data_IF_770397168332
#
_entry.id   IF_770397168332
#
_cell.length_a   1.000
_cell.length_b   1.000
_cell.length_c   1.000
_cell.angle_alpha   90.00
_cell.angle_beta   90.00
_cell.angle_gamma   90.00
#
_symmetry.space_group_name_H-M   'P 1'
#
loop_
_entity.id
_entity.type
_entity.pdbx_description
1 polymer ?
#
# COMPACT_ATOMS: atom_id res chain seq x y z
N UNK A 1 -44.53 47.66 -6.08
CA UNK A 1 -44.06 48.98 -6.29
C UNK A 1 -42.53 48.76 -6.70
N UNK A 2 -41.95 48.74 -7.55
CA UNK A 2 -41.85 49.81 -8.85
C UNK A 2 -40.96 51.19 -8.26
N UNK A 3 -39.47 51.62 -8.66
CA UNK A 3 -38.70 50.99 -10.16
C UNK A 3 -37.81 52.19 -9.80
N UNK A 4 -36.92 51.73 -10.23
CA UNK A 4 -35.52 52.76 -10.57
C UNK A 4 -34.43 53.23 -9.58
N UNK A 5 -33.06 52.61 -10.11
CA UNK A 5 -32.16 52.66 -11.32
C UNK A 5 -31.54 54.09 -11.11
N UNK A 6 -29.74 53.69 -11.19
CA UNK A 6 -28.64 54.84 -12.15
C UNK A 6 -27.06 53.83 -11.72
N UNK A 7 -26.71 53.44 -12.77
CA UNK A 7 -25.42 53.58 -13.64
C UNK A 7 -24.50 54.30 -12.87
N UNK A 8 -23.00 53.74 -13.18
CA UNK A 8 -22.19 54.60 -14.12
C UNK A 8 -20.70 53.22 -13.76
N UNK A 9 -20.40 53.33 -15.22
CA UNK A 9 -19.47 52.47 -15.78
C UNK A 9 -18.30 53.61 -16.42
N UNK A 10 -16.99 52.82 -16.21
CA UNK A 10 -16.16 53.10 -17.57
C UNK A 10 -14.85 52.05 -17.20
N UNK A 11 -14.34 51.35 -17.70
CA UNK A 11 -13.72 51.25 -19.29
C UNK A 11 -12.30 51.75 -18.88
N UNK A 12 -11.20 50.61 -18.77
CA UNK A 12 -9.95 50.50 -19.91
C UNK A 12 -9.67 51.35 -20.42
N UNK A 13 -7.99 51.86 -20.80
CA UNK A 13 -7.05 50.55 -21.35
C UNK A 13 -5.72 50.57 -21.17
N UNK A 14 -5.05 49.12 -21.58
CA UNK A 14 -3.42 49.30 -21.61
C UNK A 14 -2.11 49.84 -20.92
N UNK A 15 -1.34 48.40 -20.43
CA UNK A 15 0.04 48.38 -21.25
C UNK A 15 0.43 47.12 -20.96
N UNK A 16 1.33 46.22 -21.73
CA UNK A 16 1.91 45.34 -21.54
C UNK A 16 3.37 45.85 -21.51
N UNK A 17 4.04 44.90 -20.67
CA UNK A 17 5.33 44.34 -21.24
C UNK A 17 6.17 43.98 -20.08
N UNK A 18 7.34 42.75 -19.98
CA UNK A 18 8.15 42.75 -19.11
C UNK A 18 9.48 43.11 -19.20
N UNK A 19 10.01 42.70 -18.20
CA UNK A 19 11.76 42.33 -18.04
C UNK A 19 12.70 43.05 -17.15
N UNK A 20 13.35 41.90 -16.14
CA UNK A 20 14.40 41.61 -15.69
C UNK A 20 14.90 42.46 -14.84
N UNK A 21 15.44 42.42 -13.74
CA UNK A 21 16.90 42.63 -13.43
C UNK A 21 17.03 41.64 -12.00
N UNK A 22 18.67 41.45 -11.86
CA UNK A 22 19.39 40.68 -11.48
C UNK A 22 19.97 41.43 -10.10
N UNK A 23 19.65 41.00 -8.87
CA UNK A 23 20.40 40.87 -7.89
C UNK A 23 20.35 39.82 -6.64
N UNK A 24 21.60 39.09 -6.55
CA UNK A 24 23.12 38.62 -6.47
C UNK A 24 23.32 38.84 -4.87
N UNK A 25 24.80 38.03 -4.34
CA UNK A 25 25.29 37.98 -3.07
C UNK A 25 24.81 37.22 -2.31
N UNK A 26 25.25 36.14 -1.78
CA UNK A 26 26.48 35.67 -1.76
C UNK A 26 27.11 34.45 -0.94
N UNK A 27 27.94 34.07 -2.13
CA UNK A 27 27.85 32.54 -1.51
C UNK A 27 29.45 32.41 -1.33
N UNK A 28 30.61 31.95 -0.23
CA UNK A 28 31.95 31.51 -0.25
C UNK A 28 31.69 30.91 0.92
N UNK A 29 32.52 29.33 1.44
CA UNK A 29 34.20 28.98 0.80
C UNK A 29 33.67 27.18 1.24
N UNK A 30 34.48 26.74 -0.10
CA UNK A 30 35.55 26.23 -0.52
C UNK A 30 35.97 24.98 0.57
N UNK A 31 35.71 23.88 0.31
CA UNK A 31 36.61 22.90 0.74
C UNK A 31 38.64 22.87 1.11
N UNK A 32 39.03 21.71 2.24
CA UNK A 32 39.91 20.50 1.48
C UNK A 32 40.38 20.50 2.66
N UNK A 33 40.05 18.94 3.12
CA UNK A 33 40.69 18.13 3.69
C UNK A 33 42.22 17.87 2.72
N UNK A 34 43.24 17.92 4.32
CA UNK A 34 43.80 16.93 4.71
C UNK A 34 45.53 17.42 5.35
N UNK A 35 45.74 16.81 6.15
CA UNK A 35 47.21 16.63 7.05
C UNK A 35 46.82 16.14 8.19
N UNK A 36 47.35 14.94 8.87
CA UNK A 36 48.63 14.02 9.03
C UNK A 36 49.10 14.87 9.88
N UNK A 37 49.23 13.65 11.08
CA UNK A 37 50.40 13.43 11.89
C UNK A 37 51.20 14.66 12.89
N UNK A 38 51.05 13.66 13.90
CA UNK A 38 52.39 13.61 15.05
C UNK A 38 53.17 15.12 15.52
N UNK A 39 53.04 15.09 17.15
CA UNK A 39 53.80 15.15 18.43
C UNK A 39 53.45 15.61 19.33
N UNK A 40 53.70 14.46 20.13
CA UNK A 40 54.39 14.14 21.43
C UNK A 40 54.84 14.96 22.22
N UNK A 41 54.82 15.66 23.49
CA UNK A 41 55.38 14.96 24.41
C UNK A 41 54.97 15.06 25.65
N UNK A 42 55.05 14.13 26.62
CA UNK A 42 55.42 14.93 28.10
C UNK A 42 55.37 15.70 29.03
N UNK A 43 54.67 16.17 29.92
CA UNK A 43 55.76 16.41 31.29
C UNK A 43 54.93 15.46 32.56
N UNK A 44 55.75 15.26 33.68
CA UNK A 44 54.79 14.56 34.50
C UNK A 44 53.88 14.53 36.29
N UNK A 45 54.55 13.58 36.74
CA UNK A 45 53.75 12.90 38.05
C UNK A 45 53.53 13.86 39.06
N UNK A 46 53.71 13.14 39.93
CA UNK A 46 52.34 12.74 41.17
C UNK A 46 51.63 13.10 42.34
N UNK A 47 50.33 13.11 42.73
CA UNK A 47 50.19 13.07 43.84
C UNK A 47 49.11 13.11 44.65
N UNK A 48 48.17 11.79 45.61
CA UNK A 48 47.30 11.73 46.61
C UNK A 48 46.48 11.53 46.22
N UNK A 49 45.44 10.90 46.91
CA UNK A 49 43.67 10.53 47.31
C UNK A 49 43.67 10.41 48.53
N UNK A 50 42.23 10.64 48.79
CA UNK A 50 41.07 10.57 48.46
C UNK A 50 39.84 11.75 49.69
N UNK A 51 38.45 11.90 48.91
CA UNK A 51 37.13 11.20 49.05
C UNK A 51 36.27 11.38 48.43
N UNK A 52 35.44 9.89 48.44
CA UNK A 52 33.73 9.77 48.08
C UNK A 52 32.92 10.37 47.23
N UNK A 53 32.73 9.86 46.37
CA UNK A 53 31.17 9.61 45.72
C UNK A 53 30.73 11.04 44.58
N UNK A 54 29.91 10.92 43.54
CA UNK A 54 28.88 9.91 43.33
C UNK A 54 29.20 9.34 41.57
N UNK A 55 28.98 7.96 41.65
CA UNK A 55 28.68 7.07 40.71
C UNK A 55 28.02 7.72 39.37
N UNK A 56 28.16 7.82 38.15
CA UNK A 56 27.15 8.32 37.24
C UNK A 56 26.47 6.80 36.72
N UNK A 57 25.28 7.28 36.80
CA UNK A 57 24.17 6.30 36.07
C UNK A 57 24.18 5.28 35.22
N UNK A 58 24.24 4.20 34.87
CA UNK A 58 24.22 3.64 33.64
C UNK A 58 23.36 3.96 32.62
N UNK A 59 23.56 4.83 31.22
CA UNK A 59 22.57 4.89 30.41
C UNK A 59 22.30 3.57 29.66
N UNK A 60 21.51 2.84 29.94
CA UNK A 60 20.95 1.61 29.05
C UNK A 60 20.63 1.91 28.14
N UNK A 61 21.30 1.70 27.09
CA UNK A 61 21.33 1.36 25.42
C UNK A 61 22.00 0.60 25.51
N UNK A 62 21.44 -0.95 25.88
CA UNK A 62 21.75 -1.75 25.77
C UNK A 62 20.63 -2.95 25.01
N UNK A 63 20.66 -2.69 24.22
CA UNK A 63 19.64 -3.77 23.18
C UNK A 63 19.61 -5.18 23.83
N UNK A 64 18.44 -5.53 24.31
CA UNK A 64 18.36 -7.00 25.10
C UNK A 64 18.61 -7.89 24.26
N UNK A 65 19.45 -9.25 24.44
CA UNK A 65 19.74 -9.70 23.84
C UNK A 65 18.85 -10.76 23.73
N UNK A 66 17.76 -10.88 24.77
CA UNK A 66 16.63 -11.97 25.21
C UNK A 66 15.78 -12.01 23.84
N UNK A 67 15.30 -13.08 23.22
CA UNK A 67 14.28 -12.74 22.35
C UNK A 67 12.69 -11.69 23.00
N UNK A 68 12.15 -11.37 21.75
CA UNK A 68 11.02 -10.51 22.84
C UNK A 68 10.14 -11.65 23.07
N UNK A 69 8.95 -11.00 23.82
CA UNK A 69 8.12 -11.79 24.33
C UNK A 69 6.95 -12.77 23.39
N UNK A 70 6.85 -13.44 23.13
CA UNK A 70 5.49 -13.84 22.60
C UNK A 70 4.72 -13.69 22.79
N UNK A 71 3.35 -13.48 21.90
CA UNK A 71 1.70 -13.02 22.36
C UNK A 71 1.55 -14.17 21.13
N UNK A 72 0.12 -14.23 21.80
CA UNK A 72 -0.73 -15.32 20.45
C UNK A 72 -1.95 -14.53 20.36
N UNK A 73 -2.08 -14.44 19.13
CA UNK A 73 -3.69 -13.85 18.25
C UNK A 73 -4.13 -15.31 17.83
N UNK A 74 -5.79 -14.93 18.39
CA UNK A 74 -6.65 -15.70 18.23
C UNK A 74 -7.17 -14.95 16.57
N UNK A 75 -7.54 -15.64 15.39
CA UNK A 75 -7.86 -14.88 14.24
C UNK A 75 -8.97 -15.42 13.47
N UNK A 76 -9.82 -14.89 12.86
CA UNK A 76 -10.88 -14.91 12.49
C UNK A 76 -12.21 -15.83 13.04
N UNK A 77 -13.54 -16.23 12.64
CA UNK A 77 -14.42 -16.82 13.05
C UNK A 77 -14.03 -18.22 14.15
N UNK A 78 -13.14 -18.94 13.12
CA UNK A 78 -13.19 -20.26 13.11
C UNK A 78 -11.81 -20.58 14.58
N UNK A 79 -10.99 -19.10 14.71
CA UNK A 79 -9.86 -18.77 15.89
C UNK A 79 -8.67 -19.22 15.86
N UNK A 80 -8.22 -19.16 14.46
CA UNK A 80 -6.78 -19.88 14.04
C UNK A 80 -6.22 -18.91 15.35
N UNK A 81 -5.35 -19.67 15.39
CA UNK A 81 -4.00 -19.22 16.39
C UNK A 81 -2.57 -18.59 15.36
N UNK A 82 -2.29 -17.46 15.99
CA UNK A 82 -0.64 -16.89 15.52
C UNK A 82 -0.02 -16.53 16.57
N UNK A 83 1.33 -16.76 16.54
CA UNK A 83 2.60 -16.28 17.61
C UNK A 83 3.15 -15.28 16.78
N UNK A 84 3.32 -14.33 17.39
CA UNK A 84 4.07 -13.01 16.73
C UNK A 84 5.19 -12.35 18.03
N UNK A 85 6.00 -11.54 17.80
CA UNK A 85 6.78 -10.98 18.56
C UNK A 85 6.82 -9.83 18.78
N UNK A 86 6.61 -9.41 20.08
CA UNK A 86 5.75 -8.24 20.62
C UNK A 86 6.65 -7.04 19.89
N UNK A 87 8.27 -6.83 19.86
CA UNK A 87 8.36 -5.92 19.52
C UNK A 87 7.88 -5.72 17.75
N UNK A 88 7.60 -6.85 16.95
CA UNK A 88 7.35 -6.88 15.77
C UNK A 88 5.74 -6.56 15.61
N UNK A 89 5.14 -6.80 16.68
CA UNK A 89 3.91 -5.92 16.61
C UNK A 89 3.91 -4.70 16.85
N UNK A 90 4.78 -3.75 18.19
CA UNK A 90 4.48 -2.61 18.46
C UNK A 90 4.69 -1.91 16.87
N UNK A 91 5.47 -1.97 15.90
CA UNK A 91 5.00 -1.15 14.71
C UNK A 91 3.81 -0.77 14.58
N UNK A 92 2.62 -1.51 14.60
CA UNK A 92 1.89 -1.15 14.70
C UNK A 92 0.87 -0.48 15.98
N UNK A 93 0.41 0.86 16.20
CA UNK A 93 0.33 1.68 16.90
C UNK A 93 -0.98 0.53 17.66
N UNK A 94 -1.95 0.11 17.07
CA UNK A 94 -2.94 -0.55 17.61
C UNK A 94 -2.38 -1.56 18.19
N UNK A 95 -1.42 -2.53 17.79
CA UNK A 95 -1.08 -4.20 18.57
C UNK A 95 -0.43 -3.60 19.59
N UNK A 96 0.32 -2.05 19.43
CA UNK A 96 1.21 -1.52 20.56
C UNK A 96 0.48 -1.64 21.54
N UNK A 97 -0.71 -0.61 21.82
CA UNK A 97 -1.78 -0.33 22.41
C UNK A 97 -2.30 -1.71 22.97
N UNK A 98 -2.81 -2.86 21.95
CA UNK A 98 -3.63 -3.86 22.69
C UNK A 98 -3.10 -4.46 23.88
N UNK A 99 -1.33 -4.76 23.22
CA UNK A 99 -0.20 -5.16 24.16
C UNK A 99 -0.01 -4.75 25.72
N UNK A 100 -0.09 -3.54 25.72
CA UNK A 100 0.16 -2.60 26.51
C UNK A 100 -1.01 -2.38 27.46
N UNK A 101 -2.05 -2.81 27.11
CA UNK A 101 -3.48 -2.80 27.80
C UNK A 101 -3.45 -4.16 28.98
N UNK A 102 -3.12 -4.93 28.51
CA UNK A 102 -3.06 -6.33 29.18
C UNK A 102 -2.18 -6.47 30.29
N UNK A 103 -1.34 -5.56 30.57
CA UNK A 103 -0.40 -5.80 32.00
C UNK A 103 -0.96 -6.25 33.35
N UNK A 104 -1.86 -6.31 33.21
CA UNK A 104 -2.88 -6.46 34.31
C UNK A 104 -3.70 -7.93 34.57
N UNK A 105 -3.62 -8.66 33.52
CA UNK A 105 -4.21 -10.30 33.08
C UNK A 105 -3.10 -10.85 32.70
N UNK A 106 -3.02 -11.58 33.83
CA UNK A 106 -2.04 -13.18 34.08
C UNK A 106 -1.50 -13.67 32.46
N UNK A 107 0.10 -13.39 32.97
CA UNK A 107 0.78 -14.43 32.50
C UNK A 107 1.19 -14.67 30.63
N UNK A 108 -0.08 -14.21 30.13
CA UNK A 108 -0.32 -14.73 28.60
C UNK A 108 -0.88 -13.53 27.84
N UNK A 109 -0.01 -12.58 27.19
CA UNK A 109 -0.49 -11.63 26.31
C UNK A 109 -1.41 -12.08 25.49
N UNK A 110 -2.93 -12.04 25.01
CA UNK A 110 -3.70 -12.55 23.83
C UNK A 110 -4.75 -11.86 23.57
N UNK A 111 -4.25 -11.65 22.04
CA UNK A 111 -5.05 -10.68 21.19
C UNK A 111 -6.47 -11.28 20.54
N UNK A 112 -7.53 -11.08 20.61
CA UNK A 112 -8.77 -11.76 19.63
C UNK A 112 -8.97 -10.94 18.29
N UNK A 113 -9.67 -11.07 17.19
CA UNK A 113 -9.83 -10.45 16.33
C UNK A 113 -10.71 -11.43 15.03
N UNK A 114 -11.85 -11.10 15.63
CA UNK A 114 -12.83 -12.16 15.02
C UNK A 114 -13.53 -11.86 13.60
N UNK A 115 -13.20 -10.61 13.60
CA UNK A 115 -13.84 -10.41 12.68
C UNK A 115 -12.25 -9.93 10.98
N UNK A 116 -11.27 -10.55 11.43
CA UNK A 116 -10.12 -10.50 10.49
C UNK A 116 -10.42 -11.94 10.03
N UNK A 117 -9.45 -11.92 8.30
CA UNK A 117 -9.53 -13.19 7.82
C UNK A 117 -8.08 -13.65 8.14
N UNK A 118 -8.03 -14.96 8.46
CA UNK A 118 -6.73 -15.56 8.74
C UNK A 118 -5.18 -15.05 7.57
N UNK A 119 -5.89 -15.35 6.49
CA UNK A 119 -4.80 -15.24 5.02
C UNK A 119 -4.51 -13.76 4.92
N UNK A 120 -5.48 -12.70 5.43
CA UNK A 120 -5.34 -11.23 6.02
C UNK A 120 -4.35 -10.82 6.65
N UNK A 121 -4.24 -11.40 8.13
CA UNK A 121 -3.69 -11.40 8.99
C UNK A 121 -2.42 -11.78 8.65
N UNK A 122 -2.20 -12.72 8.13
CA UNK A 122 -1.04 -13.63 7.72
C UNK A 122 -0.15 -12.34 6.81
N UNK A 123 -0.86 -12.19 5.82
CA UNK A 123 -0.45 -10.78 5.17
C UNK A 123 0.37 -9.86 5.56
N UNK A 124 -0.59 -9.16 6.46
CA UNK A 124 0.04 -8.36 7.48
C UNK A 124 0.83 -8.47 8.69
N UNK A 125 1.41 -9.57 9.18
CA UNK A 125 2.23 -10.45 9.95
C UNK A 125 3.25 -10.42 8.80
N UNK A 126 3.32 -11.08 7.71
CA UNK A 126 4.39 -11.01 6.95
C UNK A 126 5.14 -9.78 6.44
N UNK A 127 4.71 -8.30 6.35
CA UNK A 127 4.79 -7.60 6.46
C UNK A 127 5.43 -6.68 7.10
N UNK A 128 4.65 -7.36 8.78
CA UNK A 128 5.80 -6.47 9.74
C UNK A 128 6.97 -7.18 10.11
N UNK A 129 7.11 -8.63 9.36
CA UNK A 129 8.60 -9.05 9.76
C UNK A 129 9.58 -8.70 8.38
N UNK A 130 8.70 -8.79 7.55
CA UNK A 130 9.99 -8.16 5.48
C UNK A 130 9.49 -7.01 5.33
N UNK A 131 8.69 -6.66 5.74
CA UNK A 131 8.26 -4.92 5.10
C UNK A 131 8.09 -5.04 3.34
N UNK A 132 7.15 -6.59 3.47
CA UNK A 132 6.71 -6.79 2.12
C UNK A 132 5.70 -7.96 2.39
N UNK A 133 4.29 -8.96 1.69
CA UNK A 133 3.69 -9.74 1.96
C UNK A 133 3.52 -10.31 0.26
N UNK A 134 3.42 -11.84 0.39
CA UNK A 134 3.13 -12.43 -0.92
C UNK A 134 2.18 -11.68 -1.66
N UNK A 135 1.97 -11.45 -3.20
CA UNK A 135 3.34 -11.48 -4.32
C UNK A 135 4.14 -10.53 -3.79
N UNK A 136 5.66 -10.71 -3.88
CA UNK A 136 6.35 -9.63 -3.46
C UNK A 136 6.34 -8.71 -4.62
N UNK A 137 7.03 -7.76 -4.42
CA UNK A 137 6.72 -6.51 -5.68
C UNK A 137 8.58 -6.41 -5.91
N UNK A 138 8.39 -6.51 -7.35
CA UNK A 138 10.11 -7.13 -8.40
C UNK A 138 10.46 -6.13 -9.01
N UNK A 139 11.13 -5.24 -9.02
CA UNK A 139 12.08 -4.30 -9.75
C UNK A 139 12.25 -5.04 -10.89
N UNK A 140 11.79 -4.77 -11.92
CA UNK A 140 11.82 -5.34 -13.67
C UNK A 140 13.36 -3.80 -14.11
N UNK A 141 14.52 -4.96 -13.75
CA UNK A 141 15.81 -3.17 -13.97
C UNK A 141 15.85 -3.02 -15.71
N UNK A 142 15.41 -3.96 -15.99
CA UNK A 142 15.36 -3.86 -17.78
C UNK A 142 14.47 -2.86 -18.57
N UNK A 143 13.07 -2.84 -17.74
CA UNK A 143 11.53 -2.16 -18.48
C UNK A 143 11.71 -0.74 -17.90
N UNK A 144 13.02 -1.26 -16.40
CA UNK A 144 12.61 0.56 -15.46
C UNK A 144 10.98 0.07 -14.78
N UNK A 145 10.33 -1.38 -14.89
CA UNK A 145 8.82 -1.24 -13.84
C UNK A 145 9.32 -1.96 -13.15
N UNK A 146 7.98 -1.83 -12.16
CA UNK A 146 7.71 -2.70 -11.25
C UNK A 146 6.27 -4.03 -11.49
N UNK A 147 6.74 -4.97 -11.23
CA UNK A 147 5.86 -6.29 -11.01
C UNK A 147 5.50 -7.39 -10.33
N UNK A 148 4.52 -7.82 -9.90
CA UNK A 148 4.20 -8.85 -8.76
C UNK A 148 4.81 -10.08 -9.25
N UNK A 149 5.68 -10.41 -8.30
CA UNK A 149 6.80 -11.50 -8.58
C UNK A 149 5.96 -12.78 -9.47
N UNK A 150 4.89 -13.32 -8.96
CA UNK A 150 4.32 -14.00 -9.72
C UNK A 150 3.74 -14.18 -11.78
N UNK A 151 3.54 -12.60 -11.76
CA UNK A 151 3.78 -12.38 -13.10
C UNK A 151 4.87 -12.18 -14.28
N UNK A 152 6.35 -12.49 -13.39
CA UNK A 152 7.85 -13.08 -13.44
C UNK A 152 7.71 -14.61 -13.91
N UNK A 153 6.92 -15.23 -12.83
CA UNK A 153 7.34 -16.76 -12.78
C UNK A 153 5.98 -16.89 -13.89
N UNK A 154 5.46 -16.14 -14.28
CA UNK A 154 4.12 -16.58 -15.70
C UNK A 154 5.00 -16.55 -16.89
N UNK A 155 5.86 -15.98 -16.81
CA UNK A 155 6.70 -16.12 -18.57
C UNK A 155 7.42 -17.04 -18.70
N UNK A 156 6.99 -17.46 -19.51
CA UNK A 156 8.13 -19.06 -19.72
C UNK A 156 9.49 -18.40 -20.22
N UNK A 157 10.48 -18.75 -19.78
CA UNK A 157 11.64 -17.90 -19.77
C UNK A 157 12.36 -19.21 -20.80
N UNK A 158 12.06 -19.08 -22.14
CA UNK A 158 12.89 -19.06 -23.46
C UNK A 158 14.12 -19.94 -22.86
N UNK A 159 14.47 -20.67 -22.78
CA UNK A 159 16.40 -21.68 -22.47
C UNK A 159 15.96 -22.93 -22.94
N UNK A 160 17.35 -22.99 -23.87
CA UNK A 160 17.64 -23.51 -24.97
C UNK A 160 17.76 -25.42 -24.91
N UNK A 161 17.17 -25.52 -26.35
CA UNK A 161 17.36 -26.90 -26.16
C UNK A 161 18.92 -27.30 -26.52
N UNK A 162 18.91 -28.53 -26.39
CA UNK A 162 19.85 -29.64 -27.05
C UNK A 162 18.92 -30.80 -27.34
N UNK A 163 18.83 -31.13 -28.68
CA UNK A 163 18.58 -32.57 -28.90
C UNK A 163 19.53 -33.53 -28.96
N UNK A 164 19.10 -34.74 -28.25
CA UNK A 164 19.59 -36.07 -28.78
C UNK A 164 19.05 -36.92 -28.27
N UNK A 165 17.44 -37.81 -28.76
CA UNK A 165 17.42 -39.30 -29.48
C UNK A 165 17.21 -40.11 -28.71
N UNK A 166 16.58 -41.65 -29.29
CA UNK A 166 15.45 -42.24 -28.66
C UNK A 166 15.40 -43.54 -28.00
N UNK A 167 14.29 -43.87 -27.72
CA UNK A 167 13.67 -45.30 -28.22
C UNK A 167 13.24 -46.33 -26.84
N UNK A 168 11.96 -46.23 -26.17
CA UNK A 168 11.48 -47.63 -26.20
C UNK A 168 11.12 -48.13 -25.06
N UNK A 169 9.54 -48.59 -24.63
CA UNK A 169 9.38 -49.34 -23.88
C UNK A 169 8.60 -49.52 -22.53
N UNK A 170 6.96 -49.55 -23.21
CA UNK A 170 5.70 -50.37 -22.30
C UNK A 170 5.95 -50.45 -20.50
N UNK A 171 4.97 -50.00 -19.82
CA UNK A 171 4.21 -50.77 -18.89
C UNK A 171 4.55 -50.43 -17.70
N UNK A 172 3.84 -50.05 -16.58
CA UNK A 172 2.43 -50.37 -16.14
C UNK A 172 1.58 -49.93 -15.80
N UNK A 173 0.37 -49.72 -15.71
CA UNK A 173 -0.75 -48.51 -14.93
C UNK A 173 -0.72 -49.17 -13.72
N UNK A 174 -0.78 -47.86 -12.89
CA UNK A 174 -0.91 -48.24 -11.23
C UNK A 174 -2.04 -46.90 -11.40
N UNK A 175 -3.11 -47.00 -10.50
CA UNK A 175 -4.31 -46.12 -10.35
C UNK A 175 -4.03 -45.42 -9.08
N UNK A 176 -3.67 -43.98 -9.56
CA UNK A 176 -3.45 -42.77 -8.73
C UNK A 176 -4.94 -41.74 -8.66
N UNK A 177 -5.38 -41.74 -7.72
CA UNK A 177 -6.54 -40.72 -7.39
C UNK A 177 -6.37 -39.36 -8.16
N UNK A 178 -6.94 -38.93 -8.33
CA UNK A 178 -7.34 -37.32 -8.92
C UNK A 178 -7.11 -36.54 -8.19
N UNK A 179 -6.00 -35.76 -7.84
CA UNK A 179 -5.74 -34.93 -6.92
C UNK A 179 -5.60 -33.63 -8.51
N UNK A 180 -6.80 -32.88 -7.69
CA UNK A 180 -7.31 -32.17 -8.34
C UNK A 180 -6.12 -30.47 -8.53
N UNK A 181 -5.37 -30.57 -8.81
CA UNK A 181 -4.65 -29.42 -9.61
C UNK A 181 -4.23 -28.86 -10.94
N UNK A 182 -5.82 -28.48 -10.96
CA UNK A 182 -5.71 -27.77 -12.46
C UNK A 182 -4.99 -26.34 -12.49
N UNK A 183 -3.87 -27.38 -13.50
CA UNK A 183 -3.36 -25.94 -14.04
C UNK A 183 -4.87 -24.45 -14.73
N UNK A 184 -4.09 -23.67 -14.23
CA UNK A 184 -5.15 -21.93 -14.59
C UNK A 184 -5.39 -21.03 -13.81
N UNK A 185 -4.56 -19.84 -13.71
CA UNK A 185 -4.91 -18.30 -13.82
C UNK A 185 -4.44 -17.62 -11.91
N UNK A 186 -3.67 -17.10 -12.59
CA UNK A 186 -2.60 -16.01 -11.67
C UNK A 186 -4.10 -14.98 -11.10
N UNK A 187 -5.89 -15.20 -11.11
CA UNK A 187 -6.41 -14.62 -10.75
C UNK A 187 -7.06 -14.74 -9.55
N UNK A 188 -6.70 -16.78 -9.05
CA UNK A 188 -7.31 -17.36 -7.98
C UNK A 188 -6.37 -16.67 -6.88
N UNK A 189 -5.33 -15.56 -6.99
CA UNK A 189 -4.42 -15.15 -5.84
C UNK A 189 -4.83 -14.08 -5.42
N UNK A 190 -5.47 -12.93 -6.80
CA UNK A 190 -5.86 -11.82 -6.12
C UNK A 190 -6.96 -11.08 -5.53
N UNK A 191 -7.46 -12.25 -5.65
CA UNK A 191 -9.02 -12.31 -4.57
C UNK A 191 -9.34 -13.35 -3.37
N UNK A 192 -10.07 -12.61 -2.47
CA UNK A 192 -10.14 -13.26 -1.46
C UNK A 192 -11.63 -13.43 -1.44
N UNK A 193 -12.31 -14.86 -0.03
CA UNK A 193 -13.99 -14.28 0.21
C UNK A 193 -13.37 -13.72 1.63
N UNK A 194 -14.27 -12.64 1.98
CA UNK A 194 -14.54 -12.30 2.79
C UNK A 194 -15.78 -12.79 3.61
N UNK A 195 -15.68 -13.41 4.53
CA UNK A 195 -16.83 -14.00 5.48
C UNK A 195 -17.82 -12.93 6.06
N UNK A 196 -17.51 -11.75 6.30
CA UNK A 196 -18.40 -10.93 6.81
C UNK A 196 -19.18 -10.04 5.57
N UNK A 197 -19.17 -10.18 4.56
CA UNK A 197 -20.36 -9.83 3.43
C UNK A 197 -20.23 -10.89 2.59
N UNK A 198 -19.41 -12.02 2.64
CA UNK A 198 -20.13 -13.14 1.88
C UNK A 198 -20.09 -13.06 -0.04
N UNK A 199 -18.42 -12.29 0.02
CA UNK A 199 -18.26 -12.16 -1.41
C UNK A 199 -16.56 -12.16 -1.87
N UNK A 200 -16.75 -12.60 -2.95
CA UNK A 200 -14.98 -12.73 -3.59
C UNK A 200 -14.53 -11.30 -3.62
N UNK A 201 -13.71 -10.48 -2.92
CA UNK A 201 -13.18 -9.09 -3.06
C UNK A 201 -11.76 -9.35 -3.47
N UNK A 202 -11.09 -7.97 -3.97
CA UNK A 202 -9.80 -7.77 -4.40
C UNK A 202 -9.22 -7.95 -3.03
N UNK A 203 -7.97 -9.01 -2.59
CA UNK A 203 -7.14 -8.99 -1.52
C UNK A 203 -6.44 -7.85 -0.79
N UNK A 204 -6.00 -7.32 -2.00
CA UNK A 204 -5.38 -6.12 -1.60
C UNK A 204 -6.21 -4.87 -1.24
N UNK A 205 -7.24 -4.99 -1.27
CA UNK A 205 -8.44 -4.13 -0.83
C UNK A 205 -8.33 -4.37 0.81
N UNK A 206 -8.83 -5.53 1.17
CA UNK A 206 -8.66 -6.20 1.92
C UNK A 206 -7.70 -6.35 3.14
N UNK A 207 -6.77 -6.09 2.86
CA UNK A 207 -5.27 -5.72 3.50
C UNK A 207 -4.96 -4.40 3.63
N UNK A 208 -5.85 -3.39 2.25
CA UNK A 208 -5.44 -1.99 2.65
C UNK A 208 -6.30 -2.00 3.84
N UNK A 209 -7.42 -2.13 3.76
CA UNK A 209 -8.40 -2.01 4.74
C UNK A 209 -7.92 -2.45 6.66
N UNK A 210 -7.59 -3.48 6.20
CA UNK A 210 -6.48 -4.12 7.62
C UNK A 210 -5.52 -2.78 8.35
N UNK A 211 -5.04 -2.54 6.72
CA UNK A 211 -4.05 -1.74 7.67
C UNK A 211 -4.21 -0.38 7.90
N UNK A 212 -5.24 -0.10 7.14
CA UNK A 212 -5.70 0.99 8.00
C UNK A 212 -6.02 1.12 9.37
N UNK A 213 -7.37 -0.04 9.87
CA UNK A 213 -7.46 -0.43 11.63
C UNK A 213 -6.18 -0.41 11.92
N UNK A 214 -5.27 -0.79 11.53
CA UNK A 214 -3.65 -1.41 12.71
C UNK A 214 -2.88 0.03 12.63
N UNK A 215 -2.92 0.85 11.83
CA UNK A 215 -2.15 2.10 11.72
C UNK A 215 -1.14 2.25 10.48
N UNK A 216 -1.28 0.80 9.55
CA UNK A 216 0.36 0.58 9.17
C UNK A 216 -0.05 1.78 7.03
N UNK A 217 0.26 2.77 7.53
CA UNK A 217 0.26 3.28 6.82
C UNK A 217 1.28 3.27 5.40
N UNK A 218 2.02 2.56 5.35
CA UNK A 218 3.17 2.28 4.28
C UNK A 218 2.57 0.52 3.91
N UNK A 219 2.10 0.05 4.88
CA UNK A 219 1.16 -0.77 3.80
C UNK A 219 -0.10 -1.20 3.25
N UNK A 220 -0.56 0.30 3.64
CA UNK A 220 -1.21 1.03 2.66
C UNK A 220 -1.05 0.98 1.31
N UNK A 221 -0.35 1.78 1.09
CA UNK A 221 0.75 2.33 0.33
C UNK A 221 1.26 1.30 -0.73
N UNK A 222 2.01 0.25 -0.05
CA UNK A 222 2.01 -0.70 -0.68
C UNK A 222 0.83 -1.87 -1.44
N UNK A 223 -0.11 -2.34 -0.39
CA UNK A 223 -1.28 -2.31 -0.75
C UNK A 223 -1.94 -2.53 -2.04
N UNK A 224 -2.26 -0.57 -1.95
CA UNK A 224 -2.44 -0.09 -3.03
C UNK A 224 -1.82 -0.23 -4.62
N UNK A 225 -0.21 -0.25 -4.50
CA UNK A 225 0.68 -0.13 -5.45
C UNK A 225 0.55 -1.40 -6.26
N UNK A 226 0.33 -2.30 -5.12
CA UNK A 226 0.37 -4.17 -5.65
C UNK A 226 -1.11 -3.87 -6.49
N UNK A 227 -2.44 -3.70 -6.02
CA UNK A 227 -3.41 -3.82 -6.60
C UNK A 227 -3.37 -2.91 -7.79
N UNK A 228 -2.55 -1.77 -8.07
CA UNK A 228 -2.77 -1.66 -9.18
C UNK A 228 -1.83 -2.11 -10.53
N UNK A 229 -1.12 -3.10 -9.77
CA UNK A 229 -0.65 -4.10 -10.60
C UNK A 229 -1.14 -5.46 -11.19
N UNK A 230 -2.29 -5.38 -10.86
CA UNK A 230 -3.48 -6.56 -10.83
C UNK A 230 -4.05 -6.46 -12.63
N UNK A 231 -4.14 -7.79 -13.20
CA UNK A 231 -4.94 -7.58 -14.23
C UNK A 231 -6.00 -8.75 -14.63
N UNK A 232 -6.75 -8.62 -15.72
CA UNK A 232 -7.51 -9.80 -15.54
C UNK A 232 -8.69 -9.87 -14.69
N UNK A 233 -9.19 -9.00 -13.97
CA UNK A 233 -10.18 -9.03 -12.43
C UNK A 233 -11.10 -8.99 -13.23
N UNK A 234 -12.23 -9.45 -12.79
CA UNK A 234 -13.39 -9.10 -13.11
C UNK A 234 -14.19 -8.02 -12.46
N UNK A 235 -15.39 -7.35 -13.43
CA UNK A 235 -15.67 -6.15 -13.35
C UNK A 235 -16.74 -5.46 -12.10
N UNK A 236 -17.29 -7.29 -11.63
CA UNK A 236 -18.22 -7.08 -10.71
C UNK A 236 -16.96 -7.49 -9.25
N UNK A 237 -15.97 -7.90 -9.18
CA UNK A 237 -15.31 -8.23 -8.09
C UNK A 237 -14.19 -6.76 -8.14
N UNK A 238 -14.41 -5.89 -9.07
CA UNK A 238 -13.73 -4.44 -8.93
C UNK A 238 -14.64 -3.82 -7.88
N UNK A 239 -16.31 -3.71 -8.36
CA UNK A 239 -17.02 -3.05 -8.00
C UNK A 239 -17.48 -3.71 -6.32
N UNK A 240 -17.86 -4.72 -5.91
CA UNK A 240 -17.79 -5.19 -4.71
C UNK A 240 -16.55 -4.93 -3.99
N UNK A 241 -15.61 -5.11 -4.47
CA UNK A 241 -13.99 -4.48 -4.03
C UNK A 241 -14.09 -2.52 -3.26
N UNK A 242 -14.69 -1.93 -4.27
CA UNK A 242 -14.89 -0.46 -3.99
C UNK A 242 -15.64 -0.40 -3.15
N UNK A 243 -17.23 -0.69 -2.88
CA UNK A 243 -18.04 -0.57 -2.15
C UNK A 243 -17.41 -1.12 -0.57
N UNK A 244 -16.96 -2.35 -0.61
CA UNK A 244 -16.19 -3.19 0.53
C UNK A 244 -14.91 -1.44 0.93
N UNK A 245 -13.95 -1.35 0.09
CA UNK A 245 -13.61 0.09 1.02
C UNK A 245 -13.88 1.15 1.34
N UNK A 246 -15.35 1.68 0.46
CA UNK A 246 -15.81 2.32 1.20
C UNK A 246 -16.55 2.27 2.88
N UNK A 247 -17.24 0.79 3.02
CA UNK A 247 -17.34 0.52 3.94
C UNK A 247 -16.85 0.77 5.21
N UNK A 248 -14.93 0.33 5.04
CA UNK A 248 -14.48 0.04 5.35
C UNK A 248 -12.92 0.71 5.62
N UNK A 249 -13.35 2.51 5.10
CA UNK A 249 -12.46 3.55 5.13
C UNK A 249 -12.93 4.65 5.70
N UNK A 250 -12.19 5.45 6.32
CA UNK A 250 -12.78 6.72 6.92
C UNK A 250 -12.97 7.87 5.72
N UNK A 251 -14.41 8.99 5.44
CA UNK A 251 -14.25 9.71 4.61
C UNK A 251 -13.08 10.40 4.40
N UNK A 252 -12.14 10.52 4.77
CA UNK A 252 -10.81 11.02 4.14
C UNK A 252 -10.02 10.22 3.85
N UNK A 253 -10.31 8.91 3.47
CA UNK A 253 -9.36 7.69 2.58
C UNK A 253 -9.42 8.30 1.07
N UNK A 254 -9.08 9.70 0.91
CA UNK A 254 -9.02 10.30 -1.20
C UNK A 254 -8.37 9.32 -1.76
N UNK A 255 -7.43 9.06 -1.22
CA UNK A 255 -6.38 8.03 -1.99
C UNK A 255 -7.18 6.71 -2.54
N UNK A 256 -7.56 6.05 -1.85
CA UNK A 256 -8.25 4.05 -2.29
C UNK A 256 -9.48 4.68 -2.91
N UNK A 257 -10.40 5.88 -2.15
CA UNK A 257 -11.68 6.35 -3.16
C UNK A 257 -11.19 6.66 -4.31
N UNK A 258 -10.19 7.33 -4.34
CA UNK A 258 -9.39 8.05 -6.33
C UNK A 258 -9.38 6.99 -6.84
N UNK A 259 -8.85 6.10 -6.32
CA UNK A 259 -8.22 4.97 -7.47
C UNK A 259 -9.06 4.11 -7.52
N UNK A 260 -9.99 4.01 -6.96
CA UNK A 260 -11.56 3.47 -7.69
C UNK A 260 -12.17 3.90 -8.35
N UNK A 261 -12.23 5.11 -8.12
CA UNK A 261 -13.08 6.07 -8.87
C UNK A 261 -12.49 6.08 -10.60
N UNK A 262 -11.02 5.85 -10.61
CA UNK A 262 -10.30 6.35 -11.51
C UNK A 262 -10.30 4.92 -12.42
N UNK A 263 -9.92 3.53 -11.73
CA UNK A 263 -10.48 2.20 -12.09
C UNK A 263 -12.00 2.63 -13.19
N UNK A 264 -12.63 2.85 -12.19
CA UNK A 264 -13.99 2.47 -12.81
C UNK A 264 -14.60 2.98 -14.21
N UNK A 265 -13.74 4.32 -13.92
CA UNK A 265 -14.29 5.27 -15.10
C UNK A 265 -13.00 4.85 -16.55
N UNK A 266 -11.76 4.20 -16.09
CA UNK A 266 -11.35 3.95 -17.12
C UNK A 266 -11.76 3.10 -17.97
N UNK A 267 -12.44 1.77 -17.08
CA UNK A 267 -12.90 0.43 -17.24
C UNK A 267 -14.61 0.78 -17.87
N UNK A 268 -15.18 2.36 -17.72
CA UNK A 268 -16.45 2.60 -18.08
C UNK A 268 -17.62 1.60 -19.60
N UNK A 269 -16.72 1.14 -20.07
CA UNK A 269 -17.32 0.38 -21.39
C UNK A 269 -17.68 -0.97 -20.84
N UNK A 270 -16.77 -1.46 -20.17
CA UNK A 270 -17.08 -2.88 -19.51
C UNK A 270 -17.89 -3.03 -18.59
N UNK A 271 -18.08 -2.04 -17.67
CA UNK A 271 -19.61 -2.25 -16.87
C UNK A 271 -20.45 -1.35 -17.47
N UNK A 272 -20.94 -1.12 -18.61
CA UNK A 272 -21.80 -0.25 -19.46
C UNK A 272 -22.49 -2.10 -19.86
N UNK A 273 -21.57 -2.62 -20.65
CA UNK A 273 -22.04 -3.90 -21.00
C UNK A 273 -22.15 -5.14 -19.91
N UNK A 274 -21.97 -5.05 -19.09
CA UNK A 274 -22.40 -6.34 -17.88
C UNK A 274 -23.04 -5.93 -16.91
N UNK A 275 -23.67 -4.68 -17.55
CA UNK A 275 -25.03 -4.48 -16.15
C UNK A 275 -25.33 -4.34 -15.30
N UNK A 276 -23.49 -5.19 -14.39
CA UNK A 276 -23.14 -5.27 -13.40
C UNK A 276 -23.61 -3.64 -12.67
N UNK A 277 -22.98 -2.38 -12.77
CA UNK A 277 -23.30 -0.92 -12.47
C UNK A 277 -24.85 -0.92 -12.34
N UNK A 278 -25.06 -0.76 -13.43
CA UNK A 278 -26.95 -0.75 -12.82
C UNK A 278 -27.47 -1.35 -11.38
N UNK A 279 -27.16 -2.58 -11.79
CA UNK A 279 -27.96 -3.85 -10.69
C UNK A 279 -27.59 -3.09 -8.84
N UNK A 280 -26.50 -2.72 -9.13
CA UNK A 280 -25.74 -2.55 -7.95
C UNK A 280 -25.80 -0.82 -7.86
N UNK A 281 -26.29 -0.07 -8.72
CA UNK A 281 -26.04 1.39 -8.36
C UNK A 281 -28.31 1.42 -7.88
N UNK A 282 -28.92 1.00 -8.36
CA UNK A 282 -30.17 0.48 -7.95
C UNK A 282 -30.48 -0.24 -6.83
N UNK A 283 -29.56 -1.21 -6.34
CA UNK A 283 -29.22 -1.77 -4.61
C UNK A 283 -28.81 -0.54 -3.73
N UNK A 284 -28.15 0.11 -3.69
CA UNK A 284 -27.67 1.08 -3.13
C UNK A 284 -26.53 1.30 -2.21
N UNK A 285 -27.25 1.86 -1.17
CA UNK A 285 -26.27 1.60 0.15
C UNK A 285 -24.52 2.03 0.29
N UNK A 286 -24.22 2.80 -0.59
CA UNK A 286 -23.06 3.01 -0.56
C UNK A 286 -22.61 4.52 -1.56
N UNK A 287 -22.10 5.16 -0.75
CA UNK A 287 -21.42 6.85 -1.04
C UNK A 287 -20.66 6.98 -2.39
N UNK A 288 -20.29 5.43 -2.86
CA UNK A 288 -19.19 5.08 -3.85
C UNK A 288 -20.02 5.89 -5.51
N UNK A 289 -21.40 5.62 -5.46
CA UNK A 289 -22.29 6.24 -6.40
C UNK A 289 -21.94 7.81 -6.51
N UNK A 290 -22.41 8.13 -5.37
CA UNK A 290 -22.26 9.65 -5.35
C UNK A 290 -21.01 10.04 -5.93
N UNK A 291 -19.95 9.96 -5.33
CA UNK A 291 -18.52 10.21 -5.39
C UNK A 291 -18.12 9.61 -7.06
N UNK A 292 -18.66 8.57 -7.66
CA UNK A 292 -18.79 8.17 -8.70
C UNK A 292 -19.31 9.38 -9.97
N UNK A 293 -20.53 9.31 -9.49
CA UNK A 293 -21.22 10.52 -10.30
C UNK A 293 -20.20 12.06 -10.69
N UNK A 294 -20.06 12.57 -9.63
CA UNK A 294 -19.26 13.73 -9.21
C UNK A 294 -17.59 13.15 -10.02
N UNK A 295 -17.25 12.36 -10.28
CA UNK A 295 -15.99 12.38 -10.61
C UNK A 295 -15.90 12.06 -11.91
N UNK A 296 -17.27 11.16 -12.53
CA UNK A 296 -17.30 11.37 -14.06
C UNK A 296 -17.37 12.85 -14.80
N UNK A 297 -18.16 13.64 -13.96
CA UNK A 297 -18.75 15.04 -14.62
C UNK A 297 -17.24 16.11 -14.90
N UNK A 298 -16.21 15.95 -13.91
CA UNK A 298 -15.15 16.21 -13.61
C UNK A 298 -14.58 15.78 -14.91
N UNK A 299 -14.47 14.22 -14.84
CA UNK A 299 -13.83 13.79 -16.27
C UNK A 299 -14.30 14.01 -17.31
N UNK A 300 -15.58 14.62 -17.85
CA UNK A 300 -15.90 14.98 -18.74
C UNK A 300 -15.90 16.41 -19.74
N UNK A 301 -15.70 17.25 -18.06
CA UNK A 301 -15.24 18.75 -18.30
C UNK A 301 -13.79 18.40 -18.80
N UNK A 302 -13.13 17.87 -17.99
CA UNK A 302 -11.99 17.94 -18.18
C UNK A 302 -11.37 17.25 -19.65
N UNK A 303 -11.92 16.05 -20.58
CA UNK A 303 -11.74 15.59 -21.65
C UNK A 303 -12.38 16.80 -22.89
N UNK A 304 -13.65 17.69 -22.74
CA UNK A 304 -14.26 18.56 -22.94
C UNK A 304 -13.12 20.16 -23.30
N UNK A 305 -12.27 20.31 -21.96
CA UNK A 305 -11.08 21.11 -22.32
C UNK A 305 -10.27 20.91 -22.78
N UNK A 306 -9.95 19.95 -23.28
CA UNK A 306 -8.36 19.32 -23.87
C UNK A 306 -8.84 18.91 -25.12
N UNK A 307 -10.53 18.84 -25.43
CA UNK A 307 -10.62 18.92 -26.82
C UNK A 307 -10.82 20.21 -27.57
N UNK A 308 -11.10 21.40 -26.77
CA UNK A 308 -11.66 22.33 -26.81
C UNK A 308 -9.88 23.28 -27.29
N UNK A 309 -8.62 22.57 -26.25
CA UNK A 309 -7.76 23.46 -26.26
C UNK A 309 -6.73 22.63 -27.76
N UNK A 310 -7.13 21.78 -28.34
CA UNK A 310 -6.76 21.30 -29.01
C UNK A 310 -7.25 21.60 -30.61
N UNK A 311 -8.67 22.56 -30.66
CA UNK A 311 -8.84 23.13 -32.05
C UNK A 311 -8.46 24.56 -31.83
N UNK A 312 -7.46 25.13 -32.69
CA UNK A 312 -7.06 26.55 -33.01
C UNK A 312 -8.11 27.50 -33.40
N UNK A 313 -8.48 28.43 -32.49
CA UNK A 313 -9.17 29.05 -32.80
C UNK A 313 -8.61 30.01 -34.30
N UNK A 314 -9.49 29.62 -35.47
CA UNK A 314 -9.29 30.14 -36.49
C UNK A 314 -9.63 31.81 -36.33
N UNK A 315 -8.93 32.63 -36.13
CA UNK A 315 -8.95 34.36 -36.77
C UNK A 315 -9.48 34.80 -37.95
#
# INVERSE_FOLDING_TARGET
>A
MSLFKRTFRSQDPNVRVDKTSRLKKSSSIRDHQKLSKMQQSVNEKPAMAPPAAPAPLPTKTGKSVAPSPIVTLTVGREGRLFAAHEDVLFQSPFFEAACRGQFFESQSKRISLPDEEPEIFSSVLEYLYKGDYYPRLVHNRHRNSWELEDAVRGTPQTSPNPENTPRGGRAAAVPSTPTSTTTGTTASEATIFVSGCGQHILRDTVIYCAAERYGLEELKRLALRKQGLQSGIDIGTILRSAQYAYAHTPDSDSRLRAHYLALIIRCRKTFKRSGTMQAEMERGGSKLFFDLFVAMCNHLDDVIDHSNARTPKTV
#
